data_IF_245452414707
#
_entry.id   IF_245452414707
#
_cell.length_a   1.000
_cell.length_b   1.000
_cell.length_c   1.000
_cell.angle_alpha   90.00
_cell.angle_beta   90.00
_cell.angle_gamma   90.00
#
_symmetry.space_group_name_H-M   'P 1'
#
loop_
_entity.id
_entity.type
_entity.pdbx_description
1 polymer ?
#
# COMPACT_ATOMS: atom_id res chain seq x y z
N UNK A 1 -9.58 1.72 -6.75
CA UNK A 1 -10.83 1.93 -6.96
C UNK A 1 -10.77 2.17 -5.65
N UNK A 2 -12.23 3.15 -5.13
CA UNK A 2 -12.66 3.83 -3.79
C UNK A 2 -13.63 2.58 -3.44
N UNK A 3 -12.88 2.20 -2.26
CA UNK A 3 -13.83 1.20 -1.31
C UNK A 3 -14.48 1.75 0.03
N UNK A 4 -14.18 3.31 0.08
CA UNK A 4 -15.34 3.68 1.62
C UNK A 4 -14.85 5.08 1.53
N UNK A 5 -15.03 5.80 2.67
CA UNK A 5 -14.70 7.01 2.93
C UNK A 5 -12.93 7.47 3.07
N UNK A 6 -12.11 8.10 2.29
CA UNK A 6 -10.79 7.82 2.31
C UNK A 6 -10.40 6.79 2.29
N UNK A 7 -10.84 5.75 1.87
CA UNK A 7 -10.38 4.30 1.52
C UNK A 7 -10.63 3.96 0.33
N UNK A 8 -9.08 3.66 -0.43
CA UNK A 8 -8.97 3.16 -1.92
C UNK A 8 -8.33 1.89 -1.93
N UNK A 9 -8.54 1.29 -2.65
CA UNK A 9 -7.86 -0.47 -2.67
C UNK A 9 -7.32 -0.50 -4.41
N UNK A 10 -5.94 -0.94 -4.54
CA UNK A 10 -5.62 -1.75 -5.55
C UNK A 10 -5.65 -3.19 -5.05
N UNK A 11 -6.50 -4.00 -6.12
CA UNK A 11 -6.67 -5.11 -6.16
C UNK A 11 -5.47 -6.02 -6.22
N UNK A 12 -4.92 -7.22 -5.70
CA UNK A 12 -4.19 -7.99 -6.13
C UNK A 12 -3.92 -8.23 -7.49
N UNK A 13 -2.77 -8.00 -8.15
CA UNK A 13 -2.41 -8.58 -9.43
C UNK A 13 -1.09 -8.72 -9.73
N UNK A 14 -0.72 -9.15 -11.23
CA UNK A 14 0.54 -10.32 -10.80
C UNK A 14 1.22 -11.02 -9.82
N UNK A 15 2.14 -10.68 -9.34
CA UNK A 15 2.52 -11.51 -8.18
C UNK A 15 2.52 -10.91 -6.41
N UNK A 16 0.74 -10.09 -6.39
CA UNK A 16 0.83 -9.38 -4.99
C UNK A 16 0.07 -10.74 -4.36
N UNK A 17 0.57 -11.00 -3.19
CA UNK A 17 0.29 -11.58 -2.78
C UNK A 17 -1.09 -11.14 -1.41
N UNK A 18 -1.17 -9.74 -1.57
CA UNK A 18 -2.29 -8.87 -0.99
C UNK A 18 -2.43 -7.75 -1.83
N UNK A 19 -3.89 -7.40 -1.25
CA UNK A 19 -4.28 -5.83 -1.39
C UNK A 19 -3.51 -4.72 -0.98
N UNK A 20 -3.37 -3.48 -1.99
CA UNK A 20 -2.57 -2.06 -1.03
C UNK A 20 -4.13 -1.80 -1.18
N UNK A 21 -4.22 -0.88 0.12
CA UNK A 21 -5.01 -0.43 0.70
C UNK A 21 -4.52 1.26 1.02
N UNK A 22 -5.33 1.83 0.30
CA UNK A 22 -4.80 3.33 0.81
C UNK A 22 -5.79 4.59 1.84
N UNK A 23 -5.54 5.04 2.82
CA UNK A 23 -6.13 5.93 3.24
C UNK A 23 -5.81 7.24 3.02
N UNK A 24 -6.80 8.25 2.30
CA UNK A 24 -6.37 9.33 1.83
C UNK A 24 -7.73 10.30 1.07
N UNK A 25 -7.60 11.45 1.27
CA UNK A 25 -8.53 11.97 0.68
C UNK A 25 -8.05 12.41 -0.83
N UNK A 26 -9.10 12.86 -1.72
CA UNK A 26 -8.98 12.71 -3.30
C UNK A 26 -7.64 13.29 -3.48
N UNK A 27 -7.38 14.46 -3.01
CA UNK A 27 -6.18 15.35 -3.68
C UNK A 27 -4.78 15.07 -2.70
N UNK A 28 -5.07 13.93 -1.62
CA UNK A 28 -3.57 13.22 -0.86
C UNK A 28 -3.54 12.33 -1.48
N UNK A 29 -4.44 11.29 -2.16
CA UNK A 29 -4.04 10.52 -3.14
C UNK A 29 -3.52 11.05 -4.17
N UNK A 30 -3.89 12.03 -5.10
CA UNK A 30 -3.02 12.36 -6.31
C UNK A 30 -2.07 12.70 -6.03
N UNK A 31 -1.78 13.32 -5.11
CA UNK A 31 -0.11 13.60 -4.27
C UNK A 31 1.07 12.35 -4.08
N UNK A 32 -0.15 11.60 -3.72
CA UNK A 32 0.38 10.04 -3.16
C UNK A 32 1.08 8.89 -4.37
N UNK A 33 0.30 9.17 -5.22
CA UNK A 33 0.64 8.43 -6.73
C UNK A 33 1.58 9.71 -7.12
N UNK A 34 1.53 11.09 -7.65
CA UNK A 34 2.53 11.99 -8.17
C UNK A 34 4.44 11.64 -7.56
N UNK A 35 4.08 11.16 -6.76
CA UNK A 35 5.50 11.00 -5.57
C UNK A 35 5.54 9.16 -5.72
N UNK A 36 5.25 8.49 -6.44
CA UNK A 36 5.68 7.35 -6.90
C UNK A 36 5.37 6.15 -5.73
N UNK A 37 4.88 6.62 -4.37
CA UNK A 37 5.04 6.06 -3.15
C UNK A 37 4.03 4.64 -3.37
N UNK A 38 2.38 4.71 -3.81
CA UNK A 38 1.85 3.34 -4.24
C UNK A 38 2.69 2.48 -4.74
N UNK A 39 3.44 2.72 -6.05
CA UNK A 39 4.14 1.49 -6.21
C UNK A 39 5.44 0.91 -5.65
N UNK A 40 5.53 1.84 -4.26
CA UNK A 40 6.71 1.03 -3.00
C UNK A 40 5.39 0.19 -2.42
N UNK A 41 4.20 0.73 -2.40
CA UNK A 41 2.82 0.03 -1.42
C UNK A 41 2.78 -1.60 -2.31
N UNK A 42 2.97 -1.31 -3.42
CA UNK A 42 2.68 -2.67 -4.06
C UNK A 42 3.43 -3.40 -4.57
N UNK A 43 4.62 -2.96 -4.59
CA UNK A 43 6.18 -3.68 -3.99
C UNK A 43 6.07 -4.68 -2.67
N UNK A 44 5.70 -4.06 -1.38
CA UNK A 44 5.86 -4.28 -0.32
C UNK A 44 4.25 -5.82 -0.45
N UNK A 45 3.39 -5.82 -1.03
CA UNK A 45 2.47 -6.43 -1.68
C UNK A 45 2.89 -7.48 -2.20
N UNK A 46 3.67 -7.87 -2.57
CA UNK A 46 4.40 -9.17 -2.94
C UNK A 46 5.37 -9.87 -2.52
N UNK A 47 5.91 -9.43 -0.88
CA UNK A 47 6.61 -9.44 -0.32
C UNK A 47 5.74 -11.12 0.73
N UNK A 48 6.81 -12.24 0.81
CA UNK A 48 6.41 -13.51 1.26
C UNK A 48 5.69 -13.28 2.90
N UNK A 49 4.60 -13.96 3.24
CA UNK A 49 4.35 -13.63 4.81
C UNK A 49 3.24 -12.63 4.63
N UNK A 50 3.07 -11.59 4.15
CA UNK A 50 2.71 -10.47 4.40
C UNK A 50 1.10 -10.93 4.77
N UNK A 51 0.56 -10.59 5.14
CA UNK A 51 -0.53 -10.35 5.61
C UNK A 51 -1.88 -9.93 5.84
N UNK A 52 -3.43 -9.78 4.69
CA UNK A 52 -4.21 -8.98 4.46
C UNK A 52 -4.23 -8.34 3.82
N UNK A 53 -3.84 -7.37 4.11
CA UNK A 53 -3.11 -5.56 3.45
C UNK A 53 -2.28 -5.02 3.12
N UNK A 54 -1.22 -4.46 2.46
CA UNK A 54 -0.53 -3.63 2.43
C UNK A 54 -0.89 -2.33 2.16
N UNK A 55 -0.43 -1.33 3.86
CA UNK A 55 -1.33 -0.01 3.77
C UNK A 55 -0.30 1.19 3.31
N UNK A 56 -0.80 2.14 3.09
CA UNK A 56 -0.27 3.87 2.66
C UNK A 56 -1.79 4.46 2.99
N UNK A 57 -0.63 5.13 4.57
CA UNK A 57 -0.92 5.97 5.25
C UNK A 57 -1.65 7.59 4.76
N UNK A 58 -2.60 8.51 4.90
CA UNK A 58 -2.82 9.97 4.20
C UNK A 58 -1.27 11.06 3.61
N UNK A 59 -0.51 10.31 4.96
CA UNK A 59 1.31 11.14 4.43
C UNK A 59 1.88 10.34 4.28
N UNK A 60 1.73 9.00 3.28
CA UNK A 60 2.52 8.30 2.58
C UNK A 60 3.12 9.52 1.09
N UNK A 61 4.56 9.11 1.82
CA UNK A 61 5.62 9.72 0.85
C UNK A 61 6.67 8.63 -0.30
N UNK A 62 7.77 8.62 -0.74
CA UNK A 62 8.86 8.18 -1.12
C UNK A 62 9.50 7.84 -0.05
N UNK A 63 10.09 6.19 0.20
CA UNK A 63 11.02 6.16 0.89
C UNK A 63 12.17 5.06 0.69
N UNK A 64 12.48 4.38 1.28
CA UNK A 64 13.46 3.64 0.70
C UNK A 64 13.25 1.95 0.68
N UNK A 65 12.58 1.49 -0.35
CA UNK A 65 11.99 0.24 -0.95
C UNK A 65 10.03 0.00 -0.19
N UNK A 66 10.36 0.44 1.01
CA UNK A 66 9.03 0.55 1.94
C UNK A 66 8.86 2.47 1.81
N UNK A 67 7.12 2.78 1.41
CA UNK A 67 6.76 4.26 1.61
C UNK A 67 6.59 4.50 2.74
N UNK A 68 7.29 5.64 3.14
CA UNK A 68 7.04 6.16 4.76
C UNK A 68 5.63 6.53 4.47
N UNK A 69 5.12 6.08 6.03
CA UNK A 69 3.70 6.55 6.39
C UNK A 69 3.07 5.04 5.43
N UNK A 70 3.88 3.65 5.58
CA UNK A 70 3.31 2.60 5.03
C UNK A 70 3.44 1.38 6.30
N UNK A 71 2.57 0.70 6.31
CA UNK A 71 1.86 -0.26 7.69
C UNK A 71 1.70 -1.65 6.25
N UNK A 72 2.97 -2.81 7.22
CA UNK A 72 2.41 -4.34 6.86
C UNK A 72 2.92 -5.11 7.96
N UNK A 73 1.79 -5.93 8.09
CA UNK A 73 2.16 -7.17 8.75
C UNK A 73 2.37 -8.31 8.26
N UNK A 74 3.34 -9.60 8.84
CA UNK A 74 3.85 -10.25 8.41
C UNK A 74 3.83 -11.70 9.38
N UNK A 75 3.25 -12.87 9.06
CA UNK A 75 3.32 -14.07 9.67
C UNK A 75 5.11 -14.44 9.54
N UNK A 76 5.14 -14.62 11.18
CA UNK A 76 6.44 -14.83 11.66
C UNK A 76 6.83 -16.25 10.61
N UNK A 77 6.19 -17.08 10.55
CA UNK A 77 6.71 -18.56 10.03
C UNK A 77 6.86 -18.57 8.70
N UNK A 78 5.75 -17.27 7.72
CA UNK A 78 5.84 -17.40 6.79
C UNK A 78 6.96 -16.65 5.36
N UNK A 79 7.40 -15.38 6.50
CA UNK A 79 8.19 -14.58 5.94
C UNK A 79 8.50 -13.27 6.95
#
# INVERSE_FOLDING_TARGET
>A
KQVGPYVWEIPPSGGMNVPVRIYASKELLDKIVDDNAVQQAVNVAHMPGIVRVSLAMPDAHWGYGFPIGGVAAFDADEG
#
